data_IF_132520132143
#
_entry.id   IF_132520132143
#
_cell.length_a   1.000
_cell.length_b   1.000
_cell.length_c   1.000
_cell.angle_alpha   90.00
_cell.angle_beta   90.00
_cell.angle_gamma   90.00
#
_symmetry.space_group_name_H-M   'P 1'
#
loop_
_entity.id
_entity.type
_entity.pdbx_description
1 polymer ?
#
# COMPACT_ATOMS: atom_id res chain seq x y z
N UNK A 1 -27.78 -15.10 -10.11
CA UNK A 1 -26.45 -14.61 -10.87
C UNK A 1 -26.51 -13.10 -10.93
N UNK A 2 -27.14 -12.15 -10.14
CA UNK A 2 -26.73 -10.62 -9.79
C UNK A 2 -25.67 -10.62 -8.44
N UNK A 3 -26.15 -11.02 -7.76
CA UNK A 3 -24.97 -11.08 -6.67
C UNK A 3 -23.21 -11.01 -6.88
N UNK A 4 -22.74 -11.74 -7.85
CA UNK A 4 -21.70 -11.88 -8.27
C UNK A 4 -20.88 -10.79 -8.92
N UNK A 5 -21.95 -10.17 -9.50
CA UNK A 5 -21.50 -8.89 -10.03
C UNK A 5 -21.35 -7.33 -9.40
N UNK A 6 -21.90 -7.41 -8.18
CA UNK A 6 -22.15 -6.65 -6.78
C UNK A 6 -20.70 -6.73 -6.15
N UNK A 7 -20.32 -7.77 -5.23
CA UNK A 7 -19.05 -8.81 -5.28
C UNK A 7 -17.89 -8.19 -5.21
N UNK A 8 -17.80 -8.67 -7.28
CA UNK A 8 -16.62 -7.79 -7.43
C UNK A 8 -16.90 -6.29 -7.69
N UNK A 9 -17.79 -5.49 -7.93
CA UNK A 9 -17.64 -4.06 -7.98
C UNK A 9 -17.05 -3.71 -6.21
N UNK A 10 -17.54 -3.74 -5.60
CA UNK A 10 -17.26 -3.82 -4.05
C UNK A 10 -15.63 -4.13 -3.86
N UNK A 11 -14.86 -5.45 -4.88
CA UNK A 11 -13.86 -5.56 -4.42
C UNK A 11 -12.83 -4.47 -5.24
N UNK A 12 -13.43 -3.82 -6.36
CA UNK A 12 -12.70 -3.17 -7.01
C UNK A 12 -12.42 -2.07 -6.42
N UNK A 13 -13.72 -1.00 -5.75
CA UNK A 13 -13.78 0.23 -4.68
C UNK A 13 -12.63 -0.18 -3.88
N UNK A 14 -12.37 -1.31 -2.93
CA UNK A 14 -10.87 -1.71 -1.65
C UNK A 14 -9.82 -1.24 -2.47
N UNK A 15 -9.15 -1.74 -3.93
CA UNK A 15 -7.99 -1.58 -4.01
C UNK A 15 -8.17 -0.20 -4.71
N UNK A 16 -8.82 0.72 -5.66
CA UNK A 16 -8.83 1.82 -5.45
C UNK A 16 -7.85 2.56 -4.67
N UNK A 17 -8.12 2.77 -3.69
CA UNK A 17 -7.43 3.32 -2.34
C UNK A 17 -5.55 3.46 -2.80
N UNK A 18 -5.21 2.04 -2.45
CA UNK A 18 -3.85 1.74 -2.48
C UNK A 18 -3.22 2.17 -3.89
N UNK A 19 -4.14 1.84 -5.02
CA UNK A 19 -3.37 2.52 -5.91
C UNK A 19 -3.65 3.87 -6.26
N UNK A 20 -4.79 4.64 -5.81
CA UNK A 20 -4.61 6.08 -5.67
C UNK A 20 -3.21 6.58 -4.85
N UNK A 21 -2.94 6.48 -3.78
CA UNK A 21 -1.80 6.26 -3.37
C UNK A 21 -0.06 5.52 -3.64
N UNK A 22 -0.37 4.83 -4.35
CA UNK A 22 0.63 4.07 -5.52
C UNK A 22 1.11 4.98 -6.51
N UNK A 23 -0.14 5.24 -7.63
CA UNK A 23 0.58 6.69 -8.28
C UNK A 23 0.49 7.87 -7.93
N UNK A 24 0.15 8.33 -6.62
CA UNK A 24 0.70 9.76 -6.25
C UNK A 24 2.26 9.32 -5.36
N UNK A 25 2.59 8.55 -5.52
CA UNK A 25 4.02 8.07 -4.65
C UNK A 25 4.74 7.92 -6.07
N UNK A 26 4.48 7.55 -7.21
CA UNK A 26 4.91 7.06 -8.73
C UNK A 26 5.25 8.39 -9.55
N UNK A 27 4.43 9.55 -9.15
CA UNK A 27 4.37 10.75 -9.34
C UNK A 27 5.61 11.52 -8.60
N UNK A 28 5.30 11.28 -7.52
CA UNK A 28 6.78 12.08 -6.73
C UNK A 28 7.77 11.55 -6.68
N UNK A 29 8.11 10.47 -6.37
CA UNK A 29 9.06 9.99 -7.48
C UNK A 29 9.98 10.31 -8.42
N UNK A 30 9.36 10.51 -9.63
CA UNK A 30 9.21 10.84 -11.13
C UNK A 30 9.82 12.24 -11.09
N UNK A 31 9.03 13.36 -10.03
CA UNK A 31 9.16 14.57 -9.96
C UNK A 31 10.48 14.55 -9.46
N UNK A 32 11.16 13.87 -8.24
CA UNK A 32 11.97 14.95 -7.15
C UNK A 32 12.79 13.11 -6.69
N UNK A 33 13.66 13.32 -6.84
CA UNK A 33 14.17 11.29 -6.58
C UNK A 33 14.78 11.95 -5.29
N UNK A 34 14.46 11.78 -4.04
CA UNK A 34 14.73 11.69 -2.45
C UNK A 34 14.53 10.14 -2.38
N UNK A 35 15.58 10.01 -1.11
CA UNK A 35 15.57 8.94 -0.22
C UNK A 35 14.09 9.06 0.38
N UNK A 36 13.36 10.26 0.67
CA UNK A 36 11.77 9.98 1.28
C UNK A 36 10.85 9.44 -0.30
N UNK A 37 11.34 9.69 -1.08
CA UNK A 37 10.51 9.33 -2.22
C UNK A 37 10.55 7.78 -2.45
N UNK A 38 11.53 7.30 -2.54
CA UNK A 38 12.41 6.02 -2.43
C UNK A 38 11.19 4.83 -1.65
N UNK A 39 11.80 5.28 -0.06
CA UNK A 39 10.93 4.69 0.83
C UNK A 39 9.16 4.62 0.81
N UNK A 40 8.41 6.03 0.55
CA UNK A 40 7.26 6.07 0.19
C UNK A 40 6.91 4.77 -1.14
N UNK A 41 7.68 4.96 -2.71
CA UNK A 41 7.21 4.24 -3.23
C UNK A 41 7.22 2.65 -3.27
N UNK A 42 8.33 2.60 -2.26
CA UNK A 42 8.55 1.12 -2.15
C UNK A 42 7.56 0.63 -0.89
N UNK A 43 7.35 0.94 0.24
CA UNK A 43 6.31 0.86 0.94
C UNK A 43 4.69 1.06 0.75
N UNK A 44 4.50 1.67 -0.40
CA UNK A 44 2.77 1.39 -0.81
C UNK A 44 2.95 0.40 -2.60
N UNK A 45 4.09 0.19 -2.77
CA UNK A 45 4.12 -0.25 -3.81
C UNK A 45 3.92 -2.32 -2.91
N UNK A 46 4.80 -1.95 -1.89
CA UNK A 46 4.39 -3.58 -1.04
C UNK A 46 2.75 -3.51 -0.55
N UNK A 47 2.58 -2.44 -0.39
CA UNK A 47 1.24 -2.76 0.59
C UNK A 47 -0.17 -2.47 -1.03
N UNK A 48 0.06 -2.15 -1.91
CA UNK A 48 -0.81 -2.19 -3.48
C UNK A 48 -0.58 -3.95 -3.77
N UNK A 49 0.59 -4.72 -3.54
CA UNK A 49 0.87 -6.28 -3.99
C UNK A 49 0.21 -6.80 -2.73
N UNK A 50 -0.02 -6.35 -1.74
CA UNK A 50 -0.15 -6.92 -0.82
C UNK A 50 -2.18 -7.24 -0.54
N UNK A 51 -2.18 -5.57 -1.13
CA UNK A 51 -4.08 -6.00 -1.23
C UNK A 51 -4.81 -6.66 -2.61
N UNK A 52 -3.55 -7.06 -3.32
CA UNK A 52 -4.11 -8.13 -4.61
C UNK A 52 -3.72 -9.42 -4.28
N UNK A 53 -2.80 -9.55 -3.52
CA UNK A 53 -2.47 -10.87 -2.55
C UNK A 53 -3.89 -11.40 -2.04
N UNK A 54 -4.76 -10.28 -0.98
CA UNK A 54 -5.57 -10.63 -0.10
C UNK A 54 -6.94 -11.04 -0.79
N UNK A 55 -7.47 -10.19 -1.91
CA UNK A 55 -8.58 -9.98 -3.31
C UNK A 55 -8.23 -10.56 -4.17
N UNK A 56 -7.05 -11.37 -4.73
CA UNK A 56 -7.36 -12.09 -5.46
C UNK A 56 -7.13 -13.66 -5.66
N UNK A 57 -5.80 -13.93 -4.80
CA UNK A 57 -5.17 -14.60 -4.33
C UNK A 57 -5.17 -16.04 -3.05
N UNK A 58 -6.14 -15.40 -2.41
CA UNK A 58 -6.53 -16.07 -1.10
C UNK A 58 -8.30 -16.84 -1.80
N UNK A 59 -9.03 -15.84 -2.43
CA UNK A 59 -10.28 -16.81 -3.21
C UNK A 59 -10.17 -17.48 -3.89
N UNK A 60 -8.99 -17.64 -4.57
CA UNK A 60 -8.50 -18.25 -6.12
C UNK A 60 -8.02 -20.00 -5.18
N UNK A 61 -7.03 -19.43 -4.16
CA UNK A 61 -6.38 -20.91 -3.24
C UNK A 61 -7.83 -21.56 -2.34
N UNK A 62 -8.44 -20.85 -1.74
CA UNK A 62 -9.60 -21.27 -1.16
C UNK A 62 -10.56 -22.17 -1.65
N UNK A 63 -10.86 -21.58 -3.21
CA UNK A 63 -11.59 -22.43 -4.36
C UNK A 63 -11.35 -23.39 -4.55
N UNK A 64 -9.69 -23.65 -4.56
CA UNK A 64 -9.09 -24.46 -5.58
C UNK A 64 -8.49 -25.73 -4.63
N UNK A 65 -8.37 -25.04 -3.18
CA UNK A 65 -7.60 -26.65 -1.96
C UNK A 65 -8.62 -26.07 -0.58
N UNK A 66 -9.32 -27.14 -0.40
CA UNK A 66 -9.24 -27.24 0.70
C UNK A 66 -8.40 -27.08 1.70
N UNK A 67 -7.96 -25.61 2.14
CA UNK A 67 -6.82 -25.86 3.02
C UNK A 67 -7.43 -25.32 4.07
N UNK A 68 -6.82 -26.67 5.57
CA UNK A 68 -7.05 -26.79 6.39
C UNK A 68 -7.25 -25.46 7.27
N UNK A 69 -7.59 -24.70 7.82
CA UNK A 69 -8.04 -23.17 8.08
C UNK A 69 -6.59 -23.00 9.23
N UNK A 70 -5.56 -23.86 9.51
CA UNK A 70 -4.80 -23.07 10.09
C UNK A 70 -3.31 -22.93 9.40
N UNK A 71 -3.58 -23.07 8.00
CA UNK A 71 -2.50 -23.19 6.91
C UNK A 71 -3.09 -21.72 6.48
N UNK A 72 -4.37 -21.25 6.28
CA UNK A 72 -4.65 -20.38 6.34
C UNK A 72 -4.53 -18.89 6.74
N UNK A 73 -4.71 -18.81 8.27
CA UNK A 73 -3.72 -18.43 9.84
C UNK A 73 -2.34 -18.33 9.23
N UNK A 74 -1.93 -19.12 9.33
CA UNK A 74 -0.24 -18.60 8.79
C UNK A 74 0.24 -18.14 7.58
N UNK A 75 -0.75 -18.66 6.57
CA UNK A 75 -0.72 -17.62 5.53
C UNK A 75 -0.61 -16.00 5.79
N UNK A 76 -2.00 -15.38 6.14
CA UNK A 76 -2.39 -13.98 6.84
C UNK A 76 -1.50 -13.64 7.94
N UNK A 77 -0.68 -14.49 8.66
CA UNK A 77 0.44 -14.10 9.60
C UNK A 77 1.58 -13.60 9.33
N UNK A 78 1.73 -13.76 7.98
CA UNK A 78 3.41 -14.24 7.34
C UNK A 78 3.18 -12.76 6.66
N UNK A 79 1.98 -12.68 5.71
CA UNK A 79 1.49 -11.56 4.63
C UNK A 79 0.97 -9.71 5.71
N UNK A 80 0.97 -9.87 6.90
CA UNK A 80 0.38 -9.27 8.23
C UNK A 80 1.60 -8.95 8.07
N UNK A 81 2.89 -9.62 8.53
CA UNK A 81 4.21 -9.04 9.16
C UNK A 81 4.60 -8.05 8.41
N UNK A 82 4.65 -8.87 6.65
CA UNK A 82 5.17 -7.95 5.82
C UNK A 82 4.55 -6.82 5.31
N UNK A 83 3.19 -6.44 5.54
CA UNK A 83 2.08 -5.54 5.66
C UNK A 83 2.70 -4.29 6.75
N UNK A 84 3.55 -5.05 7.73
CA UNK A 84 3.77 -3.97 8.46
C UNK A 84 4.82 -3.57 8.45
N UNK A 85 5.70 -4.44 7.96
CA UNK A 85 7.02 -3.39 7.69
C UNK A 85 6.93 -2.57 6.16
N UNK A 86 6.02 -3.03 5.56
CA UNK A 86 6.05 -2.27 4.54
C UNK A 86 4.90 -0.61 4.64
N UNK A 87 4.02 -0.92 6.13
CA UNK A 87 3.10 0.30 6.08
C UNK A 87 4.39 1.15 6.89
N UNK A 88 5.22 0.90 7.82
CA UNK A 88 5.96 1.46 8.12
C UNK A 88 7.12 2.10 7.79
N UNK A 89 7.77 1.85 6.58
CA UNK A 89 7.95 1.96 5.62
C UNK A 89 7.89 3.12 4.78
N UNK A 90 6.54 3.38 4.48
CA UNK A 90 5.42 4.20 4.25
C UNK A 90 5.45 5.19 5.11
N UNK A 91 5.34 5.09 6.32
CA UNK A 91 5.04 6.01 6.94
C UNK A 91 6.37 7.09 7.42
N UNK A 92 7.59 6.08 7.42
CA UNK A 92 8.45 6.77 7.72
C UNK A 92 8.95 7.53 6.50
N UNK A 93 8.87 7.57 5.34
CA UNK A 93 9.26 8.21 3.70
C UNK A 93 8.35 9.27 4.38
N UNK A 94 7.18 8.99 4.56
CA UNK A 94 5.78 10.40 4.62
C UNK A 94 5.83 11.41 5.50
N UNK A 95 6.89 10.60 6.84
CA UNK A 95 7.22 11.84 7.91
C UNK A 95 8.68 12.74 7.59
N UNK A 96 9.56 11.49 7.04
CA UNK A 96 10.25 13.01 6.32
C UNK A 96 9.93 13.63 4.91
N UNK A 97 9.35 12.96 4.23
CA UNK A 97 8.30 14.54 3.68
C UNK A 97 7.57 15.83 3.74
N UNK A 98 6.85 15.51 5.17
CA UNK A 98 6.65 16.72 5.71
C UNK A 98 7.67 17.37 6.55
N UNK A 99 8.22 16.78 7.10
CA UNK A 99 9.60 18.03 7.65
C UNK A 99 10.23 18.15 6.75
N UNK A 100 10.50 17.80 5.83
CA UNK A 100 11.18 18.51 4.66
C UNK A 100 10.57 19.35 3.92
N UNK A 101 9.44 19.35 3.90
CA UNK A 101 8.29 20.37 3.51
C UNK A 101 8.13 21.73 4.46
N UNK A 102 7.79 21.01 5.55
CA UNK A 102 7.99 22.09 6.85
C UNK A 102 9.38 22.73 7.01
N UNK A 103 10.08 22.38 6.99
CA UNK A 103 11.76 22.90 7.13
C UNK A 103 11.80 23.85 5.67
N UNK A 104 11.45 23.34 4.57
CA UNK A 104 11.62 24.19 3.24
C UNK A 104 10.35 25.60 3.25
N UNK A 105 9.38 25.10 3.75
CA UNK A 105 8.64 26.17 4.17
C UNK A 105 9.23 27.32 5.00
N UNK A 106 9.65 27.26 6.40
CA UNK A 106 10.16 28.34 7.31
C UNK A 106 11.41 28.69 6.20
N UNK A 107 12.31 28.18 5.63
CA UNK A 107 13.29 28.97 4.75
C UNK A 107 12.89 29.93 4.06
N UNK A 108 11.66 29.70 3.43
CA UNK A 108 10.99 30.23 2.65
C UNK A 108 10.36 31.70 3.43
N UNK A 109 9.88 31.86 4.27
CA UNK A 109 9.01 32.49 5.20
C UNK A 109 10.01 33.23 6.32
N UNK A 110 11.57 32.70 6.70
CA UNK A 110 12.67 33.47 6.87
C UNK A 110 13.05 35.05 5.90
N UNK A 111 12.67 34.38 4.62
CA UNK A 111 13.69 35.09 3.95
C UNK A 111 13.01 36.37 3.06
N UNK A 112 11.49 36.54 4.17
CA UNK A 112 10.63 38.23 3.38
C UNK A 112 10.96 38.69 4.84
#
# INVERSE_FOLDING_TARGET
MNGSMWQFLFTLVSIISPLLVFIACCLYINKIVRADSVLMCIGSGITLLLSVMYQFVMPYLIQDRAMPVGEVSFYYSVLGMISFSGGVCFAIGLFMLINNMVNANKLLNGKF
#
